data_IF_431389711965
#
_entry.id   IF_431389711965
#
_cell.length_a   1.000
_cell.length_b   1.000
_cell.length_c   1.000
_cell.angle_alpha   90.00
_cell.angle_beta   90.00
_cell.angle_gamma   90.00
#
_symmetry.space_group_name_H-M   'P 1'
#
loop_
_entity.id
_entity.type
_entity.pdbx_description
1 polymer ?
#
# COMPACT_ATOMS: atom_id res chain seq x y z
N UNK A 1 5.88 -21.41 -6.61
CA UNK A 1 7.02 -20.69 -6.69
C UNK A 1 7.11 -19.93 -7.89
N UNK A 2 7.36 -18.53 -7.96
CA UNK A 2 7.41 -17.40 -8.77
C UNK A 2 8.87 -17.47 -9.22
N UNK A 3 9.11 -17.50 -10.98
CA UNK A 3 10.20 -17.79 -11.83
C UNK A 3 10.00 -15.99 -12.67
N UNK A 4 10.89 -16.22 -12.25
CA UNK A 4 11.69 -14.46 -13.76
C UNK A 4 12.12 -15.23 -15.05
N UNK A 5 11.45 -15.39 -15.96
CA UNK A 5 12.33 -15.19 -17.13
C UNK A 5 13.12 -14.47 -18.20
N UNK A 6 14.21 -14.34 -18.00
CA UNK A 6 14.85 -13.17 -18.83
C UNK A 6 15.10 -13.24 -19.84
N UNK A 7 14.86 -14.21 -20.68
CA UNK A 7 15.31 -14.57 -22.17
C UNK A 7 15.38 -13.69 -22.95
N UNK A 8 13.82 -13.05 -23.01
CA UNK A 8 13.56 -12.10 -23.90
C UNK A 8 14.50 -10.50 -23.46
N UNK A 9 14.94 -10.84 -22.37
CA UNK A 9 15.97 -9.30 -22.45
C UNK A 9 17.47 -9.32 -22.27
N UNK A 10 17.92 -10.88 -22.64
CA UNK A 10 19.40 -10.83 -22.60
C UNK A 10 20.52 -10.19 -23.28
N UNK A 11 19.80 -10.04 -24.34
CA UNK A 11 20.92 -9.21 -25.08
C UNK A 11 20.56 -7.70 -24.87
N UNK A 12 19.77 -6.87 -23.63
CA UNK A 12 19.95 -5.52 -23.08
C UNK A 12 20.71 -5.67 -21.71
N UNK A 13 20.82 -6.86 -20.94
CA UNK A 13 21.03 -6.95 -19.85
C UNK A 13 23.16 -6.80 -19.82
N UNK A 14 23.82 -5.91 -19.45
CA UNK A 14 25.10 -6.11 -19.59
C UNK A 14 25.55 -7.60 -18.76
N UNK A 15 26.49 -8.36 -19.12
CA UNK A 15 26.94 -9.41 -18.02
C UNK A 15 28.02 -8.78 -17.07
N UNK A 16 27.46 -9.62 -16.20
CA UNK A 16 28.57 -9.69 -14.85
C UNK A 16 28.32 -7.90 -13.73
N UNK A 17 28.15 -7.13 -14.39
CA UNK A 17 28.71 -5.47 -13.68
C UNK A 17 27.35 -5.53 -12.96
N UNK A 18 26.20 -5.76 -13.88
CA UNK A 18 24.23 -5.37 -13.07
C UNK A 18 24.58 -5.57 -11.50
N UNK A 19 25.67 -6.98 -10.95
CA UNK A 19 25.36 -8.12 -10.21
C UNK A 19 26.16 -7.21 -9.20
N UNK A 20 27.38 -6.86 -9.45
CA UNK A 20 28.43 -6.16 -8.51
C UNK A 20 27.70 -4.35 -8.20
N UNK A 21 27.17 -3.90 -9.37
CA UNK A 21 26.38 -2.57 -8.88
C UNK A 21 25.29 -2.59 -7.88
N UNK A 22 24.04 -4.00 -8.15
CA UNK A 22 23.44 -3.83 -7.67
C UNK A 22 23.97 -4.35 -6.06
N UNK A 23 24.95 -4.94 -5.63
CA UNK A 23 25.36 -5.58 -4.36
C UNK A 23 25.90 -4.32 -3.62
N UNK A 24 26.97 -3.00 -4.53
CA UNK A 24 27.28 -1.97 -3.71
C UNK A 24 25.90 -1.20 -3.06
N UNK A 25 25.24 -0.98 -4.34
CA UNK A 25 23.85 -0.24 -3.75
C UNK A 25 23.28 -1.02 -2.31
N UNK A 26 22.78 -2.27 -2.47
CA UNK A 26 22.09 -2.76 -1.67
C UNK A 26 23.15 -2.58 -0.52
N UNK A 27 24.07 -2.85 -0.20
CA UNK A 27 25.59 -2.35 0.78
C UNK A 27 25.38 -1.06 1.70
N UNK A 28 25.46 -0.46 0.75
CA UNK A 28 25.38 1.32 0.95
C UNK A 28 23.91 1.14 1.28
N UNK A 29 23.03 1.02 1.03
CA UNK A 29 21.49 0.82 1.73
C UNK A 29 21.53 0.52 3.50
N UNK A 30 22.11 -0.77 3.10
CA UNK A 30 22.21 -1.70 4.57
C UNK A 30 22.88 -0.52 5.84
N UNK A 31 23.54 -0.26 5.05
CA UNK A 31 25.60 0.71 5.73
C UNK A 31 24.89 1.55 6.11
N UNK A 32 24.06 2.45 5.46
CA UNK A 32 22.70 3.98 5.64
C UNK A 32 23.98 5.33 5.23
N UNK A 33 24.91 4.59 4.33
CA UNK A 33 25.71 5.73 3.86
C UNK A 33 25.77 6.12 2.43
N UNK A 34 24.43 5.61 1.58
CA UNK A 34 24.02 6.50 0.55
C UNK A 34 23.89 7.56 0.87
N UNK A 35 23.52 8.75 -0.14
CA UNK A 35 22.52 9.96 -0.95
C UNK A 35 21.26 9.44 0.01
N UNK A 36 20.81 10.39 1.19
CA UNK A 36 19.19 10.34 1.60
C UNK A 36 18.97 8.91 2.77
N UNK A 37 20.08 8.78 3.20
CA UNK A 37 20.34 7.51 4.38
C UNK A 37 19.68 8.10 5.73
N UNK A 38 18.73 9.63 5.54
CA UNK A 38 17.71 9.96 6.68
C UNK A 38 16.56 9.22 6.26
N UNK A 39 16.24 8.99 5.51
CA UNK A 39 15.12 8.29 4.86
C UNK A 39 14.57 6.92 4.72
N UNK A 40 15.61 5.95 5.24
CA UNK A 40 16.08 4.67 5.23
C UNK A 40 15.06 3.85 6.36
N UNK A 41 14.16 4.59 7.10
CA UNK A 41 13.81 3.76 8.71
C UNK A 41 12.53 2.59 8.26
N UNK A 42 12.08 2.73 6.62
CA UNK A 42 11.34 1.60 5.79
C UNK A 42 11.91 0.10 5.96
N UNK A 43 13.56 0.29 5.58
CA UNK A 43 14.13 -0.96 6.02
C UNK A 43 14.27 -2.02 6.55
N UNK A 44 14.35 -1.42 8.03
CA UNK A 44 14.06 -2.23 9.02
C UNK A 44 12.86 -2.09 9.97
N UNK A 45 11.61 -1.48 9.40
CA UNK A 45 10.05 -1.78 9.74
C UNK A 45 9.57 -3.06 9.69
N UNK A 46 9.74 -3.95 8.81
CA UNK A 46 9.34 -4.86 9.29
C UNK A 46 9.18 -5.72 10.10
N UNK A 47 10.14 -5.51 10.85
CA UNK A 47 11.21 -6.29 12.10
C UNK A 47 10.73 -5.39 13.18
N UNK A 48 11.31 -3.78 13.46
CA UNK A 48 11.88 -3.17 14.29
C UNK A 48 10.50 -2.34 14.24
N UNK A 49 8.96 -2.67 13.86
CA UNK A 49 7.62 -1.55 13.99
C UNK A 49 7.51 -1.45 15.23
N UNK A 50 7.33 -0.29 15.95
CA UNK A 50 6.14 0.39 16.90
C UNK A 50 5.31 -0.67 17.39
N UNK A 51 5.35 -1.61 18.11
CA UNK A 51 4.32 -3.07 18.67
C UNK A 51 2.98 -2.19 19.18
N UNK A 52 3.79 -0.80 20.38
CA UNK A 52 2.17 -0.76 20.38
C UNK A 52 1.38 0.17 19.81
N UNK A 53 1.74 1.04 18.69
CA UNK A 53 1.01 1.70 17.26
C UNK A 53 0.54 0.54 16.58
N UNK A 54 1.01 -0.34 16.35
CA UNK A 54 0.38 -1.74 16.00
C UNK A 54 -0.78 -2.03 16.23
N UNK A 55 -0.77 -2.47 17.71
CA UNK A 55 -1.84 -3.11 18.63
C UNK A 55 -2.73 -2.00 18.75
N UNK A 56 -3.08 -0.46 18.62
CA UNK A 56 -3.71 0.79 18.46
C UNK A 56 -4.42 0.55 16.70
N UNK A 57 -3.50 0.43 15.37
CA UNK A 57 -3.87 0.08 14.12
C UNK A 57 -5.17 -0.91 14.32
N UNK A 58 -4.53 -2.30 14.80
CA UNK A 58 -4.92 -3.41 14.64
C UNK A 58 -7.11 -2.94 15.56
N UNK A 59 -6.78 -2.50 16.93
CA UNK A 59 -8.01 -1.89 17.58
C UNK A 59 -9.09 -1.31 16.91
N UNK A 60 -8.13 -0.53 16.00
CA UNK A 60 -8.68 0.54 15.33
C UNK A 60 -9.36 0.31 13.90
N UNK A 61 -9.19 -1.57 13.50
CA UNK A 61 -9.50 -2.39 12.25
C UNK A 61 -10.55 -2.94 12.87
N UNK A 62 -10.57 -3.79 14.02
CA UNK A 62 -11.66 -4.14 14.47
C UNK A 62 -12.58 -3.53 14.74
N UNK A 63 -12.89 -1.69 15.26
CA UNK A 63 -13.72 -1.48 15.46
C UNK A 63 -14.63 -0.78 13.92
N UNK A 64 -13.71 -0.40 13.31
CA UNK A 64 -14.02 -0.22 11.62
C UNK A 64 -14.71 -1.48 11.10
N UNK A 65 -14.62 -2.76 11.42
CA UNK A 65 -14.90 -3.67 10.78
C UNK A 65 -16.34 -3.67 11.59
N UNK A 66 -16.72 -3.88 13.21
CA UNK A 66 -17.94 -3.66 13.71
C UNK A 66 -19.14 -2.63 13.32
N UNK A 67 -18.48 -1.47 12.77
CA UNK A 67 -18.94 -0.27 12.88
C UNK A 67 -19.68 0.16 11.36
N UNK A 68 -19.22 -0.19 10.32
CA UNK A 68 -18.90 -0.08 8.97
C UNK A 68 -18.91 -0.68 7.99
N UNK A 69 -19.98 -0.58 6.95
CA UNK A 69 -20.21 -1.36 5.87
C UNK A 69 -18.97 -1.14 4.43
N UNK A 70 -18.74 0.17 4.65
CA UNK A 70 -17.61 0.79 3.80
C UNK A 70 -16.42 1.70 4.76
N UNK A 71 -15.25 1.26 4.01
CA UNK A 71 -14.43 2.14 4.23
C UNK A 71 -13.63 3.35 3.43
N UNK A 72 -13.37 4.33 3.21
CA UNK A 72 -13.08 4.97 2.70
C UNK A 72 -11.55 5.11 2.85
N UNK A 73 -10.79 5.10 2.32
CA UNK A 73 -9.39 5.49 2.00
C UNK A 73 -9.05 6.56 1.49
N UNK A 74 -8.48 8.19 2.02
CA UNK A 74 -8.26 9.46 1.33
C UNK A 74 -6.91 9.38 0.99
N UNK A 75 -6.17 9.14 0.01
CA UNK A 75 -4.87 9.15 0.35
C UNK A 75 -3.99 9.69 -1.27
N UNK A 76 -2.75 10.23 -1.67
CA UNK A 76 -2.57 9.75 -2.69
C UNK A 76 -1.37 9.32 -2.61
N UNK A 77 -0.54 8.62 -3.95
CA UNK A 77 0.47 7.89 -3.69
C UNK A 77 0.94 6.99 -2.95
N UNK A 78 1.88 6.78 -2.15
CA UNK A 78 2.86 5.75 -1.43
C UNK A 78 1.42 5.96 -0.45
N UNK A 79 1.00 7.05 0.10
CA UNK A 79 -0.64 6.65 1.45
C UNK A 79 -1.32 5.19 0.98
N UNK A 80 -1.52 5.38 -0.09
CA UNK A 80 -2.53 4.05 -0.43
C UNK A 80 -2.32 2.71 -1.34
N UNK A 81 -1.30 3.33 -2.45
CA UNK A 81 -0.92 2.33 -3.52
C UNK A 81 -0.18 1.12 -2.58
N UNK A 82 0.41 1.34 -1.70
CA UNK A 82 0.92 0.04 -0.97
C UNK A 82 -0.05 -0.80 -0.36
N UNK A 83 -1.07 -0.01 0.35
CA UNK A 83 -2.37 -0.93 1.16
C UNK A 83 -3.32 -1.49 0.21
N UNK A 84 -3.52 -0.76 -0.89
CA UNK A 84 -4.04 -1.39 -2.26
C UNK A 84 -3.51 -2.32 -3.14
N UNK A 85 -2.22 -2.52 -3.31
CA UNK A 85 -0.89 -3.63 -4.07
C UNK A 85 -1.62 -4.87 -3.02
N UNK A 86 -1.44 -4.92 -2.17
CA UNK A 86 -1.85 -5.82 -1.08
C UNK A 86 -3.08 -6.33 -0.80
N UNK A 87 -3.98 -5.21 -0.81
CA UNK A 87 -5.19 -5.94 -0.65
C UNK A 87 -5.65 -6.44 -2.12
N UNK A 88 -5.18 -5.71 -3.05
CA UNK A 88 -5.69 -6.50 -4.78
C UNK A 88 -5.01 -7.74 -4.89
N UNK A 89 -3.43 -8.14 -4.14
CA UNK A 89 -2.39 -9.26 -4.50
C UNK A 89 -3.32 -10.43 -3.66
N UNK A 90 -3.90 -10.32 -2.58
CA UNK A 90 -4.34 -11.20 -1.37
C UNK A 90 -5.78 -11.28 -1.37
N UNK A 91 -6.51 -10.73 -1.97
CA UNK A 91 -8.21 -10.73 -2.17
C UNK A 91 -8.27 -10.84 -4.00
N UNK A 92 -9.17 -10.45 -4.20
CA UNK A 92 -9.86 -10.27 -5.45
C UNK A 92 -9.84 -8.78 -5.60
N UNK A 93 -9.31 -8.56 -7.31
CA UNK A 93 -10.19 -6.68 -7.52
C UNK A 93 -11.50 -6.55 -7.70
N UNK A 94 -12.45 -7.57 -7.27
CA UNK A 94 -13.59 -7.56 -7.44
C UNK A 94 -14.16 -7.43 -5.81
N UNK A 95 -13.05 -7.76 -5.03
CA UNK A 95 -13.82 -7.16 -3.27
C UNK A 95 -14.98 -7.06 -3.02
N UNK A 96 -14.58 -5.91 -3.57
CA UNK A 96 -15.89 -5.28 -3.34
C UNK A 96 -17.33 -5.63 -3.25
N UNK A 97 -17.56 -6.89 -4.48
CA UNK A 97 -18.82 -7.30 -5.00
C UNK A 97 -19.15 -8.64 -4.66
N UNK A 98 -18.03 -9.06 -3.65
CA UNK A 98 -18.12 -10.84 -2.93
C UNK A 98 -19.03 -10.55 -1.56
N UNK A 99 -19.54 -11.18 -1.12
CA UNK A 99 -20.46 -11.69 -0.24
C UNK A 99 -19.50 -11.53 1.14
N UNK A 100 -19.25 -10.53 1.84
CA UNK A 100 -18.50 -11.35 2.99
C UNK A 100 -18.84 -10.32 4.28
N UNK A 101 -18.01 -10.87 5.44
CA UNK A 101 -18.28 -9.89 6.68
C UNK A 101 -17.55 -8.41 6.83
N UNK A 102 -16.69 -8.13 6.22
CA UNK A 102 -15.93 -6.64 6.28
C UNK A 102 -15.81 -5.71 5.93
N UNK A 103 -16.18 -4.77 5.47
CA UNK A 103 -16.58 -3.50 5.09
C UNK A 103 -15.68 -3.60 3.27
N UNK A 104 -16.72 -3.11 2.68
CA UNK A 104 -16.01 -2.42 1.09
C UNK A 104 -15.13 -1.25 1.31
N UNK A 105 -13.90 -1.60 0.72
CA UNK A 105 -13.03 -0.61 0.68
C UNK A 105 -13.44 0.39 -0.72
N UNK A 106 -13.06 1.66 -0.56
CA UNK A 106 -12.89 2.75 -1.72
C UNK A 106 -11.67 3.58 -1.50
N UNK A 107 -11.13 3.64 -2.53
CA UNK A 107 -9.99 4.74 -2.55
C UNK A 107 -10.43 6.19 -3.09
N UNK A 108 -10.19 7.17 -2.17
CA UNK A 108 -10.09 8.13 -3.03
C UNK A 108 -9.35 9.52 -2.85
N UNK A 109 -9.03 10.85 -3.36
CA UNK A 109 -7.83 11.89 -3.41
C UNK A 109 -6.93 11.84 -4.14
N UNK A 110 -7.00 10.29 -5.09
CA UNK A 110 -5.58 10.36 -6.08
C UNK A 110 -5.92 11.42 -7.41
N UNK A 111 -6.99 12.08 -7.31
CA UNK A 111 -7.60 12.84 -8.34
C UNK A 111 -8.45 14.01 -7.75
N UNK A 112 -8.88 14.71 -8.75
CA UNK A 112 -9.40 16.13 -8.22
C UNK A 112 -10.94 16.29 -8.92
N UNK A 113 -11.56 14.84 -9.71
CA UNK A 113 -12.64 14.69 -10.47
C UNK A 113 -13.73 14.06 -9.22
N UNK A 114 -14.56 15.47 -9.25
CA UNK A 114 -16.07 15.48 -8.68
C UNK A 114 -16.84 14.36 -9.19
N UNK A 115 -16.59 14.03 -10.27
CA UNK A 115 -17.50 12.47 -11.04
C UNK A 115 -17.13 11.71 -10.32
N UNK A 116 -15.90 11.18 -9.67
CA UNK A 116 -15.13 10.22 -9.44
C UNK A 116 -15.46 10.15 -7.55
N UNK A 117 -15.48 10.80 -7.43
CA UNK A 117 -15.99 11.36 -5.79
C UNK A 117 -17.99 11.00 -5.72
N UNK A 118 -18.26 11.69 -6.35
CA UNK A 118 -19.44 10.96 -6.14
C UNK A 118 -20.35 10.10 -6.40
N UNK A 119 -19.40 8.98 -7.76
CA UNK A 119 -19.56 7.61 -7.75
C UNK A 119 -19.39 6.87 -6.48
N UNK A 120 -18.11 7.00 -5.56
CA UNK A 120 -17.83 6.70 -4.35
C UNK A 120 -19.29 6.63 -3.52
N UNK A 121 -19.76 8.02 -3.35
CA UNK A 121 -20.73 8.38 -2.58
C UNK A 121 -21.86 7.42 -3.35
N UNK A 122 -22.26 7.46 -4.66
CA UNK A 122 -23.33 6.69 -4.66
C UNK A 122 -23.30 5.36 -4.46
N UNK A 123 -22.13 4.38 -4.51
CA UNK A 123 -21.86 3.19 -4.44
C UNK A 123 -21.89 2.81 -2.66
N UNK A 124 -21.78 3.93 -2.10
CA UNK A 124 -21.69 3.82 -0.37
C UNK A 124 -23.03 3.75 -0.38
N UNK A 125 -24.13 4.66 -0.99
CA UNK A 125 -25.19 4.81 -0.60
C UNK A 125 -25.80 5.13 0.81
N UNK A 126 -26.51 4.70 1.45
CA UNK A 126 -27.12 5.22 2.82
C UNK A 126 -26.65 4.11 3.88
N UNK A 127 -25.38 2.93 3.37
CA UNK A 127 -24.53 2.52 4.59
C UNK A 127 -23.36 3.11 5.41
N UNK A 128 -23.63 2.81 6.57
CA UNK A 128 -22.08 2.89 7.59
C UNK A 128 -21.24 3.12 7.41
N UNK A 129 -20.15 4.06 7.17
CA UNK A 129 -18.62 3.88 6.44
C UNK A 129 -17.98 4.57 7.66
N UNK A 130 -16.65 4.11 7.69
CA UNK A 130 -15.68 4.95 8.03
C UNK A 130 -14.60 5.89 6.95
N UNK A 131 -13.66 6.52 7.78
CA UNK A 131 -12.98 7.43 6.70
C UNK A 131 -11.68 7.29 7.20
N UNK A 132 -10.58 6.49 6.48
CA UNK A 132 -9.19 6.79 6.76
C UNK A 132 -8.23 7.75 6.09
N UNK A 133 -8.24 9.09 6.82
CA UNK A 133 -7.30 9.69 5.91
C UNK A 133 -5.70 9.96 6.22
N UNK A 134 -5.36 9.34 4.79
CA UNK A 134 -3.78 9.85 4.97
C UNK A 134 -3.14 11.04 4.66
N UNK A 135 -2.75 12.03 5.21
CA UNK A 135 -2.42 13.48 4.56
C UNK A 135 -1.02 13.44 4.03
N UNK A 136 -0.09 13.63 3.11
CA UNK A 136 1.16 14.06 2.60
C UNK A 136 1.91 14.95 3.61
N UNK A 137 1.26 15.98 4.22
CA UNK A 137 1.98 16.89 4.90
C UNK A 137 1.80 17.39 6.65
N UNK A 138 0.78 16.44 6.81
CA UNK A 138 0.40 16.55 7.76
C UNK A 138 -1.09 17.70 8.14
#
# INVERSE_FOLDING_TARGET
MVRIDRSGAKEFLPEGSLVQQAQSAIDMLKDGTGAGSDFIGWVDLPVNYDKEEFSRIQKAAKKIQSDSRALVVIGIGGSYLGARAVIELLRSPNYNMLQKSTPDIYFAGNGISSDALSEIIAMIGNRDFSVNVISKSG
#
